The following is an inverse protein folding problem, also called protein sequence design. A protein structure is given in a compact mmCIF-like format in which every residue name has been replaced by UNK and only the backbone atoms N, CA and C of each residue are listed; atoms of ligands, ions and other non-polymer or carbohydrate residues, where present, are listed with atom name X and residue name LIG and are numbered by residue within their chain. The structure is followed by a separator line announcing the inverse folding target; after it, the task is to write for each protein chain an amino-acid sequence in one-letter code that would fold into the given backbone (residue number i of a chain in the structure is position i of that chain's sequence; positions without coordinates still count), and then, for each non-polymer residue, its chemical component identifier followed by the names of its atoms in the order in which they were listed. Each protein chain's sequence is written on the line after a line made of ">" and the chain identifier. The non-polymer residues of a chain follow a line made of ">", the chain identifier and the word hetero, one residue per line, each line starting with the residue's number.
data_IF_972573959953
#
_entry.id   IF_972573959953
#
_cell.length_a   1.000
_cell.length_b   1.000
_cell.length_c   1.000
_cell.angle_alpha   90.00
_cell.angle_beta   90.00
_cell.angle_gamma   90.00
#
_symmetry.space_group_name_H-M   'P 1'
#
loop_
_entity.id
_entity.type
_entity.pdbx_description
1 polymer ?
#
# COMPACT_ATOMS: atom_id res chain seq x y z
N UNK A 1 -5.35 38.85 -16.20
CA UNK A 1 -3.87 37.97 -16.92
C UNK A 1 -2.55 38.25 -16.59
N UNK A 2 -2.21 38.14 -15.40
CA UNK A 2 -0.95 38.34 -14.83
C UNK A 2 0.30 37.39 -15.17
N UNK A 3 0.13 36.23 -15.84
CA UNK A 3 1.53 35.46 -16.46
C UNK A 3 1.27 35.02 -17.82
N UNK A 4 0.55 35.87 -18.72
CA UNK A 4 0.68 35.36 -20.34
C UNK A 4 2.06 35.42 -20.64
N UNK A 5 3.19 35.88 -19.95
CA UNK A 5 4.41 36.63 -21.05
C UNK A 5 5.35 36.18 -19.85
N UNK A 6 5.47 35.45 -18.70
CA UNK A 6 6.35 35.12 -18.09
C UNK A 6 6.85 33.29 -18.03
N UNK A 7 6.49 32.48 -18.72
CA UNK A 7 7.13 31.30 -18.80
C UNK A 7 8.48 31.05 -17.97
N UNK A 8 8.42 30.01 -17.02
CA UNK A 8 9.80 29.87 -16.27
C UNK A 8 10.82 29.20 -17.38
N UNK A 9 11.90 30.35 -17.31
CA UNK A 9 13.02 29.75 -18.14
C UNK A 9 13.88 28.11 -17.25
N UNK A 10 14.08 28.04 -15.59
CA UNK A 10 14.22 27.16 -14.53
C UNK A 10 13.01 26.88 -14.25
N UNK A 11 13.13 25.81 -13.60
CA UNK A 11 12.46 25.05 -12.27
C UNK A 11 13.22 24.75 -11.04
N UNK A 12 13.63 24.96 -9.71
CA UNK A 12 14.36 24.53 -9.10
C UNK A 12 13.56 22.68 -8.74
N UNK A 13 14.39 21.78 -8.72
CA UNK A 13 14.08 20.40 -8.68
C UNK A 13 15.08 19.22 -7.86
N UNK A 14 14.21 18.35 -7.28
CA UNK A 14 15.33 17.56 -6.58
C UNK A 14 14.90 16.24 -7.72
N UNK A 15 15.76 15.87 -8.28
CA UNK A 15 16.28 14.51 -9.20
C UNK A 15 16.34 13.00 -7.88
N UNK A 16 15.69 11.95 -8.13
CA UNK A 16 15.52 10.81 -7.78
C UNK A 16 15.82 9.59 -8.36
N UNK A 17 16.95 9.15 -8.04
CA UNK A 17 17.70 7.71 -8.90
C UNK A 17 16.32 6.77 -9.30
N UNK A 18 15.81 6.70 -8.22
CA UNK A 18 14.25 5.69 -8.09
C UNK A 18 12.56 6.59 -7.81
N UNK A 19 11.53 5.87 -8.82
CA UNK A 19 10.78 7.18 -8.31
C UNK A 19 10.05 6.84 -7.35
N UNK A 20 10.24 5.29 -6.73
CA UNK A 20 9.89 5.09 -5.24
C UNK A 20 10.65 5.99 -4.35
N UNK A 21 11.20 6.58 -4.16
CA UNK A 21 11.36 7.40 -3.36
C UNK A 21 11.37 8.82 -3.65
N UNK A 22 10.68 9.13 -4.40
CA UNK A 22 10.41 10.43 -4.74
C UNK A 22 8.57 9.97 -4.06
N UNK A 23 8.17 9.13 -4.68
CA UNK A 23 6.76 8.52 -4.15
C UNK A 23 6.40 9.03 -2.61
N UNK A 24 7.30 8.44 -1.92
CA UNK A 24 7.92 8.93 -0.14
C UNK A 24 7.29 10.67 -0.41
N UNK A 25 8.01 11.28 -0.52
CA UNK A 25 7.49 12.77 -0.75
C UNK A 25 6.49 12.86 -1.53
N UNK A 26 5.97 12.83 -2.08
CA UNK A 26 4.97 13.38 -3.17
C UNK A 26 3.36 12.95 -2.25
N UNK A 27 3.66 11.89 -1.29
CA UNK A 27 2.78 11.06 -0.67
C UNK A 27 2.42 11.92 0.59
N UNK A 28 3.79 12.30 1.66
CA UNK A 28 3.59 13.07 2.79
C UNK A 28 3.35 14.73 1.91
N UNK A 29 3.74 15.16 1.33
CA UNK A 29 3.50 16.53 0.40
C UNK A 29 1.55 16.73 0.05
N UNK A 30 1.50 15.68 -0.74
CA UNK A 30 0.30 15.92 -1.06
C UNK A 30 -0.90 15.23 -0.53
N UNK A 31 -0.84 14.06 -0.02
CA UNK A 31 -2.20 13.29 0.62
C UNK A 31 -2.94 13.61 1.85
N UNK A 32 -2.87 15.10 2.00
CA UNK A 32 -3.49 14.98 3.50
C UNK A 32 -2.62 16.40 4.59
N UNK A 33 -2.89 16.14 5.91
CA UNK A 33 -2.29 16.88 6.73
C UNK A 33 -1.04 16.44 6.89
N UNK A 34 -0.82 15.13 7.14
CA UNK A 34 0.59 14.08 7.55
C UNK A 34 1.27 14.89 8.64
N UNK A 35 0.15 14.88 10.03
CA UNK A 35 1.01 15.51 11.18
C UNK A 35 1.32 16.64 11.29
N UNK A 36 0.32 17.82 9.92
CA UNK A 36 1.58 19.48 9.58
C UNK A 36 2.52 19.37 8.46
N UNK A 37 3.10 18.00 8.02
CA UNK A 37 3.93 17.92 6.93
C UNK A 37 3.42 18.50 5.21
N UNK A 38 2.32 17.97 5.23
CA UNK A 38 1.65 17.93 4.17
C UNK A 38 1.34 19.63 3.70
N UNK A 39 2.50 20.08 2.37
CA UNK A 39 2.06 21.31 2.18
C UNK A 39 1.56 22.08 0.83
N UNK A 40 0.65 20.64 -0.01
CA UNK A 40 -0.02 21.31 -1.27
C UNK A 40 -0.90 20.09 -1.35
N UNK A 41 -2.01 20.72 -1.09
CA UNK A 41 -3.28 19.06 -0.83
C UNK A 41 -3.55 19.04 -2.55
N UNK A 42 -3.62 17.72 -2.56
CA UNK A 42 -4.46 16.99 -3.33
C UNK A 42 -5.85 17.21 -3.21
N UNK A 43 -6.76 17.27 -4.28
CA UNK A 43 -7.81 16.85 -4.36
C UNK A 43 -8.12 15.01 -4.17
N UNK A 44 -9.26 14.61 -3.56
CA UNK A 44 -9.86 13.24 -3.65
C UNK A 44 -9.40 12.54 -4.97
N UNK A 45 -9.91 13.01 -6.04
CA UNK A 45 -9.58 12.05 -7.04
C UNK A 45 -7.72 12.17 -7.21
N UNK A 46 -7.06 13.37 -7.37
CA UNK A 46 -5.69 13.49 -7.46
C UNK A 46 -5.15 11.92 -6.90
N UNK A 47 -5.57 11.95 -5.24
CA UNK A 47 -5.41 10.98 -4.12
C UNK A 47 -5.61 9.83 -4.52
N UNK A 48 -6.42 10.04 -5.08
CA UNK A 48 -7.08 8.42 -6.01
C UNK A 48 -6.60 7.84 -7.41
N UNK A 49 -5.85 8.89 -7.70
CA UNK A 49 -5.15 8.68 -9.20
C UNK A 49 -4.14 8.02 -8.65
N UNK A 50 -3.06 8.76 -7.47
CA UNK A 50 -2.20 8.63 -7.28
C UNK A 50 -1.84 7.15 -6.47
N UNK A 51 -2.85 6.48 -5.80
CA UNK A 51 -2.90 5.33 -4.99
C UNK A 51 -3.27 4.15 -6.07
N UNK A 52 -4.08 4.81 -7.00
CA UNK A 52 -4.15 3.59 -8.38
C UNK A 52 -2.47 3.58 -8.97
N UNK A 53 -1.73 4.34 -8.96
CA UNK A 53 -0.34 4.01 -9.48
C UNK A 53 0.31 3.61 -9.01
N UNK A 54 0.25 3.74 -7.72
CA UNK A 54 1.30 2.97 -6.57
C UNK A 54 1.18 2.03 -5.49
N UNK A 55 -0.52 1.95 -5.19
CA UNK A 55 -0.72 0.63 -4.64
C UNK A 55 -1.48 -0.14 -5.61
N UNK A 56 -1.59 0.16 -6.80
CA UNK A 56 -2.12 -1.27 -8.08
C UNK A 56 -3.44 -1.79 -7.34
N UNK A 57 -3.95 -0.73 -6.76
CA UNK A 57 -5.78 -1.05 -6.40
C UNK A 57 -6.25 -0.15 -7.47
N UNK A 58 -7.21 -0.54 -8.12
CA UNK A 58 -8.25 0.31 -9.50
C UNK A 58 -9.17 0.80 -8.55
N UNK A 59 -9.25 1.94 -8.69
CA UNK A 59 -10.64 2.71 -8.27
C UNK A 59 -11.84 2.95 -8.72
N UNK A 60 -12.91 1.96 -8.12
CA UNK A 60 -14.33 2.16 -9.37
C UNK A 60 -14.59 3.29 -9.77
N UNK A 61 -14.61 4.16 -8.38
CA UNK A 61 -15.12 5.46 -8.74
C UNK A 61 -14.23 6.54 -9.93
N UNK A 62 -13.28 5.90 -10.11
CA UNK A 62 -11.84 7.02 -11.34
C UNK A 62 -12.17 5.77 -12.93
N UNK A 63 -12.81 4.53 -12.58
CA UNK A 63 -13.50 3.54 -13.93
C UNK A 63 -14.58 3.96 -14.42
N UNK A 64 -15.26 4.36 -13.15
CA UNK A 64 -16.68 4.95 -13.94
C UNK A 64 -16.70 6.37 -14.27
N UNK A 65 -15.64 7.26 -14.03
CA UNK A 65 -15.47 8.72 -14.60
C UNK A 65 -14.93 8.69 -15.84
N UNK A 66 -13.64 7.58 -15.93
CA UNK A 66 -13.17 7.22 -17.42
C UNK A 66 -13.88 7.00 -18.24
N UNK A 67 -15.00 5.90 -18.13
CA UNK A 67 -16.05 5.23 -18.95
C UNK A 67 -16.72 6.99 -19.12
N UNK A 68 -17.21 7.56 -18.55
CA UNK A 68 -17.99 8.89 -18.99
C UNK A 68 -17.30 9.94 -20.15
N UNK A 69 -15.98 9.99 -19.66
CA UNK A 69 -14.92 10.76 -20.00
C UNK A 69 -14.74 10.53 -21.64
N UNK A 70 -14.30 9.30 -21.81
CA UNK A 70 -14.14 8.78 -23.13
C UNK A 70 -15.35 8.42 -23.92
N UNK A 71 -16.40 8.05 -23.52
CA UNK A 71 -17.75 7.87 -24.35
C UNK A 71 -17.75 9.30 -24.86
N UNK A 72 -18.43 9.25 -26.56
CA UNK A 72 -19.23 10.41 -27.24
C UNK A 72 -20.27 10.75 -26.52
N UNK A 73 -21.00 9.28 -26.25
CA UNK A 73 -22.74 9.62 -25.57
C UNK A 73 -23.32 10.73 -24.51
N UNK A 74 -21.59 11.20 -23.92
CA UNK A 74 -21.69 11.91 -22.53
C UNK A 74 -21.53 13.50 -23.09
N UNK A 75 -23.04 14.73 -22.76
CA UNK A 75 -23.11 15.73 -22.95
C UNK A 75 -22.15 16.51 -22.49
N UNK A 76 -21.14 17.34 -23.18
CA UNK A 76 -20.10 18.38 -22.92
C UNK A 76 -19.88 18.75 -21.86
N UNK A 77 -21.73 19.28 -21.06
CA UNK A 77 -21.70 20.15 -19.76
C UNK A 77 -20.96 19.28 -18.95
N UNK A 78 -21.65 17.90 -18.83
CA UNK A 78 -21.30 17.03 -18.01
C UNK A 78 -19.85 16.38 -18.21
N UNK A 79 -18.97 16.19 -18.93
CA UNK A 79 -17.72 16.44 -19.21
C UNK A 79 -17.21 17.31 -18.67
N UNK A 80 -17.49 18.40 -18.89
CA UNK A 80 -16.36 19.51 -18.32
C UNK A 80 -16.21 19.64 -17.00
N UNK A 81 -17.72 19.03 -16.41
CA UNK A 81 -17.84 19.80 -14.72
C UNK A 81 -17.68 18.32 -13.86
N UNK A 82 -17.05 16.82 -14.59
CA UNK A 82 -16.63 15.68 -13.96
C UNK A 82 -15.51 15.73 -12.82
N UNK A 83 -14.59 16.52 -13.05
CA UNK A 83 -13.75 17.14 -11.82
C UNK A 83 -14.23 17.43 -10.98
N UNK A 84 -15.40 17.93 -10.50
CA UNK A 84 -16.29 18.49 -9.34
C UNK A 84 -17.22 17.47 -9.32
N UNK A 85 -17.35 16.31 -9.45
CA UNK A 85 -17.90 14.96 -8.81
C UNK A 85 -16.74 14.80 -7.89
N UNK A 86 -17.37 14.56 -6.32
CA UNK A 86 -16.82 13.90 -5.24
C UNK A 86 -17.00 12.40 -5.65
N UNK A 87 -15.43 11.83 -6.05
CA UNK A 87 -15.09 10.63 -6.08
C UNK A 87 -15.70 9.75 -5.13
N UNK A 88 -15.97 10.12 -3.96
CA UNK A 88 -16.09 9.25 -2.44
C UNK A 88 -17.61 9.11 -2.64
N UNK A 89 -18.54 10.00 -3.25
CA UNK A 89 -20.07 9.69 -3.31
C UNK A 89 -20.07 8.68 -4.78
N UNK A 90 -19.61 9.02 -5.78
CA UNK A 90 -19.44 8.07 -7.06
C UNK A 90 -18.96 6.95 -6.67
N UNK A 91 -18.43 6.55 -5.92
CA UNK A 91 -17.53 5.06 -5.32
C UNK A 91 -18.71 4.33 -4.45
N UNK A 92 -19.82 5.07 -3.96
CA UNK A 92 -20.68 4.38 -2.87
C UNK A 92 -21.37 3.91 -3.92
N UNK A 93 -22.23 4.67 -4.61
CA UNK A 93 -22.77 4.14 -6.01
C UNK A 93 -22.36 3.13 -6.34
N UNK A 94 -20.96 3.11 -7.61
CA UNK A 94 -20.27 2.17 -7.86
C UNK A 94 -20.30 0.70 -7.23
N UNK A 95 -19.59 0.39 -5.91
CA UNK A 95 -19.72 -0.23 -5.43
C UNK A 95 -20.80 -0.86 -4.67
N UNK A 96 -22.27 -0.36 -5.00
CA UNK A 96 -23.08 -1.27 -4.13
C UNK A 96 -23.88 -2.47 -5.35
N UNK A 97 -23.97 -3.71 -5.13
CA UNK A 97 -24.20 -4.47 -5.52
C UNK A 97 -25.90 -4.57 -6.10
N UNK A 98 -26.78 -3.60 -5.45
CA UNK A 98 -28.17 -3.53 -5.95
C UNK A 98 -27.54 -2.12 -7.46
N UNK A 99 -26.75 -1.13 -7.29
CA UNK A 99 -26.51 -0.11 -8.14
C UNK A 99 -26.27 -0.83 -9.53
N UNK A 100 -24.90 -1.33 -9.22
CA UNK A 100 -24.20 -2.47 -9.68
C UNK A 100 -25.21 -2.82 -11.42
N UNK A 101 -26.55 -3.84 -10.25
CA UNK A 101 -27.33 -4.62 -11.37
C UNK A 101 -27.86 -3.54 -12.37
N UNK A 102 -28.34 -2.88 -11.46
CA UNK A 102 -29.11 -1.97 -12.55
C UNK A 102 -28.54 -1.14 -13.49
N UNK A 103 -27.22 -0.63 -13.20
CA UNK A 103 -26.51 -0.56 -14.18
C UNK A 103 -25.99 -1.38 -15.17
N UNK A 104 -26.15 -2.82 -14.85
CA UNK A 104 -25.71 -3.94 -15.83
C UNK A 104 -23.99 -3.56 -15.88
N UNK A 105 -23.36 -3.75 -14.69
CA UNK A 105 -21.94 -3.90 -14.77
C UNK A 105 -21.45 -4.48 -13.56
N UNK A 106 -20.26 -5.45 -13.71
CA UNK A 106 -19.86 -6.01 -13.05
C UNK A 106 -18.77 -6.15 -12.20
N UNK A 107 -18.09 -6.79 -11.16
CA UNK A 107 -16.72 -5.98 -10.89
C UNK A 107 -15.91 -7.31 -10.25
N UNK A 108 -15.21 -7.32 -11.07
CA UNK A 108 -13.93 -8.56 -10.95
C UNK A 108 -12.49 -8.28 -10.83
N UNK A 109 -12.16 -8.31 -9.74
CA UNK A 109 -10.60 -8.05 -9.25
C UNK A 109 -10.45 -6.79 -9.17
N UNK A 110 -11.29 -6.16 -8.97
CA UNK A 110 -11.55 -4.44 -9.05
C UNK A 110 -11.70 -3.59 -10.28
N UNK A 111 -11.91 -3.93 -11.46
CA UNK A 111 -11.83 -3.81 -12.42
C UNK A 111 -13.55 -4.01 -12.70
N UNK A 112 -14.01 -2.59 -13.38
CA UNK A 112 -15.70 -2.93 -13.72
C UNK A 112 -15.53 -3.60 -15.11
N UNK A 113 -16.61 -4.86 -15.27
CA UNK A 113 -16.72 -5.27 -16.54
C UNK A 113 -18.34 -5.39 -16.68
N UNK A 114 -18.84 -5.53 -17.95
CA UNK A 114 -20.40 -5.29 -18.20
C UNK A 114 -20.24 -6.72 -19.84
N UNK A 115 -21.11 -7.18 -19.67
CA UNK A 115 -22.14 -7.50 -21.17
C UNK A 115 -23.05 -6.65 -21.54
N UNK A 116 -23.67 -5.44 -21.24
CA UNK A 116 -24.52 -4.56 -21.20
C UNK A 116 -24.00 -3.55 -21.99
N UNK A 117 -24.53 -2.98 -23.29
CA UNK A 117 -23.81 -2.03 -24.34
C UNK A 117 -23.65 -1.04 -23.83
N UNK A 118 -21.98 -0.83 -23.70
CA UNK A 118 -21.94 0.62 -23.19
C UNK A 118 -22.23 1.99 -23.35
N UNK A 119 -23.41 1.88 -24.30
CA UNK A 119 -24.11 3.41 -24.49
C UNK A 119 -25.18 3.21 -23.05
N UNK A 120 -25.82 1.69 -22.70
CA UNK A 120 -26.59 2.06 -21.49
C UNK A 120 -26.36 2.29 -20.64
N UNK A 121 -24.84 1.52 -20.32
CA UNK A 121 -24.24 1.43 -18.84
C UNK A 121 -23.71 2.97 -19.10
N UNK A 122 -23.39 3.96 -19.79
CA UNK A 122 -22.82 5.53 -20.10
C UNK A 122 -23.95 6.32 -19.56
N UNK A 123 -25.67 6.24 -20.34
CA UNK A 123 -27.01 6.45 -19.93
C UNK A 123 -27.07 6.36 -18.14
N UNK A 124 -26.51 5.16 -18.14
CA UNK A 124 -27.01 5.33 -16.07
C UNK A 124 -26.16 6.50 -15.62
N UNK A 125 -24.90 5.87 -16.08
CA UNK A 125 -23.88 6.98 -15.39
C UNK A 125 -23.98 7.99 -15.78
N UNK A 126 -24.20 8.76 -16.51
CA UNK A 126 -24.56 10.16 -16.92
C UNK A 126 -25.49 10.77 -15.76
N UNK A 127 -26.78 10.14 -15.77
CA UNK A 127 -27.73 10.38 -14.91
C UNK A 127 -27.01 10.71 -13.55
N UNK A 128 -26.43 9.67 -13.01
CA UNK A 128 -25.28 9.63 -11.38
C UNK A 128 -24.37 10.91 -11.62
N UNK A 129 -23.39 11.17 -12.63
CA UNK A 129 -22.84 12.34 -12.90
C UNK A 129 -23.31 13.75 -12.61
N UNK A 130 -24.81 13.64 -13.55
CA UNK A 130 -25.85 15.10 -13.40
C UNK A 130 -26.49 14.89 -11.88
N UNK A 131 -26.86 13.86 -11.39
CA UNK A 131 -27.22 14.17 -10.05
C UNK A 131 -26.36 14.41 -8.69
N UNK A 132 -25.14 13.98 -9.25
CA UNK A 132 -23.84 14.52 -8.20
C UNK A 132 -23.28 15.45 -8.44
N UNK A 133 -23.68 16.11 -9.24
CA UNK A 133 -23.25 18.07 -9.60
C UNK A 133 -24.53 18.75 -9.41
N UNK A 134 -25.35 17.95 -9.12
CA UNK A 134 -26.35 19.10 -8.52
C UNK A 134 -26.48 19.32 -6.86
N UNK A 135 -26.26 20.90 -7.10
CA UNK A 135 -26.24 21.08 -5.20
C UNK A 135 -26.96 20.81 -4.32
N UNK A 136 -28.31 20.47 -4.93
CA UNK A 136 -29.35 19.64 -4.21
C UNK A 136 -29.17 18.57 -3.24
N UNK A 137 -28.53 17.49 -4.00
CA UNK A 137 -27.94 16.70 -3.74
C UNK A 137 -26.77 16.15 -2.80
N UNK A 138 -27.34 15.56 -2.14
CA UNK A 138 -26.47 15.12 -0.73
C UNK A 138 -25.68 13.91 -0.48
N UNK A 139 -24.82 13.51 0.25
CA UNK A 139 -24.68 12.24 1.03
C UNK A 139 -25.77 11.60 1.58
N UNK A 140 -26.78 12.05 2.13
CA UNK A 140 -27.99 11.74 2.49
C UNK A 140 -29.16 10.87 1.71
N UNK A 141 -29.13 11.47 0.77
CA UNK A 141 -29.43 10.23 -0.58
C UNK A 141 -28.71 9.09 -0.72
N UNK A 142 -27.55 8.72 -0.41
CA UNK A 142 -26.89 7.80 -0.55
C UNK A 142 -26.18 7.14 0.23
N UNK A 143 -26.57 7.44 1.54
CA UNK A 143 -25.80 6.97 2.76
C UNK A 143 -25.76 5.31 2.95
N UNK A 144 -27.06 4.88 3.54
CA UNK A 144 -27.42 3.77 3.79
C UNK A 144 -27.84 2.99 1.93
N UNK A 145 -28.14 1.57 2.17
CA UNK A 145 -28.09 0.74 1.57
C UNK A 145 -29.88 0.83 1.13
N UNK A 146 -30.68 1.25 1.61
CA UNK A 146 -32.29 1.97 1.27
C UNK A 146 -32.81 3.16 0.71
N UNK A 147 -31.52 4.12 1.21
CA UNK A 147 -31.15 5.28 0.53
C UNK A 147 -30.41 5.13 -1.15
N UNK A 148 -29.47 3.95 -1.46
CA UNK A 148 -29.08 3.76 -2.84
C UNK A 148 -30.20 3.07 -3.56
N UNK A 149 -31.24 1.82 -2.91
CA UNK A 149 -32.17 1.60 -3.48
C UNK A 149 -33.02 2.37 -4.04
N UNK A 150 -33.67 3.27 -3.00
CA UNK A 150 -34.79 4.46 -3.62
C UNK A 150 -34.18 5.57 -4.28
N UNK A 151 -32.84 5.57 -4.45
CA UNK A 151 -31.88 6.39 -5.48
C UNK A 151 -32.35 6.26 -6.55
N UNK A 152 -31.96 4.66 -7.05
CA UNK A 152 -31.60 3.96 -8.47
C UNK A 152 -33.55 3.74 -8.88
N UNK A 153 -34.18 4.02 -8.24
CA UNK A 153 -35.79 3.90 -7.71
C UNK A 153 -36.52 5.27 -8.73
N UNK A 154 -36.03 6.75 -8.34
CA UNK A 154 -36.30 7.40 -8.92
C UNK A 154 -35.86 8.17 -10.51
N UNK A 155 -34.96 6.97 -11.30
CA UNK A 155 -34.81 7.20 -12.24
C UNK A 155 -35.86 7.31 -13.71
N UNK A 156 -35.95 7.96 -14.35
CA UNK A 156 -36.72 8.40 -15.45
C UNK A 156 -37.04 7.32 -15.84
N UNK A 157 -37.47 6.98 -17.21
CA UNK A 157 -37.75 5.56 -18.07
C UNK A 157 -36.71 5.93 -19.19
N UNK A 158 -36.32 7.60 -19.32
CA UNK A 158 -35.71 7.94 -20.23
C UNK A 158 -34.08 8.13 -19.85
N UNK A 159 -33.96 8.01 -18.40
CA UNK A 159 -32.40 8.01 -18.03
C UNK A 159 -32.38 6.27 -17.26
N UNK A 160 -32.86 5.24 -17.60
CA UNK A 160 -32.49 4.29 -16.70
C UNK A 160 -32.01 3.01 -18.13
N UNK A 161 -30.74 2.47 -17.50
CA UNK A 161 -30.39 1.76 -18.06
C UNK A 161 -31.24 0.75 -18.98
N UNK A 162 -31.23 0.23 -19.98
CA UNK A 162 -31.47 -1.10 -20.40
C UNK A 162 -30.79 -1.93 -20.13
N UNK A 163 -30.80 -3.01 -19.35
CA UNK A 163 -29.88 -4.08 -19.08
C UNK A 163 -30.05 -5.52 -20.07
N UNK A 164 -31.36 -5.40 -20.57
CA UNK A 164 -31.21 -6.12 -21.33
C UNK A 164 -30.85 -6.36 -23.10
N UNK A 165 -30.23 -4.83 -23.33
CA UNK A 165 -29.52 -4.70 -24.54
C UNK A 165 -27.86 -5.04 -24.28
N UNK A 166 -27.08 -6.55 -25.20
CA UNK A 166 -26.25 -7.02 -24.72
C UNK A 166 -24.98 -6.19 -25.57
N UNK A 167 -23.49 -6.27 -25.19
CA UNK A 167 -23.20 -5.64 -26.04
C UNK A 167 -22.74 -7.07 -26.89
N UNK A 168 -21.87 -7.23 -28.53
CA UNK A 168 -21.53 -7.69 -29.02
C UNK A 168 -20.30 -8.66 -28.19
N UNK A 169 -19.73 -7.61 -27.78
CA UNK A 169 -18.59 -8.54 -26.65
C UNK A 169 -18.51 -8.38 -25.54
N UNK A 170 -18.53 -8.85 -24.44
CA UNK A 170 -18.13 -8.15 -23.20
C UNK A 170 -17.19 -7.25 -22.68
N UNK A 171 -16.66 -6.10 -22.06
CA UNK A 171 -16.15 -4.98 -22.63
C UNK A 171 -15.58 -4.97 -20.90
N UNK A 172 -14.33 -4.24 -20.78
CA UNK A 172 -13.91 -3.42 -19.41
C UNK A 172 -13.25 -2.46 -19.31
N UNK A 173 -13.47 -1.60 -17.97
CA UNK A 173 -13.14 -0.23 -17.96
C UNK A 173 -11.40 0.00 -18.26
N UNK A 174 -11.01 1.01 -18.75
CA UNK A 174 -9.49 1.02 -18.67
C UNK A 174 -9.52 1.98 -17.36
N UNK A 175 -8.17 0.62 -16.74
CA UNK A 175 -7.47 1.09 -15.86
C UNK A 175 -6.00 2.03 -16.23
N UNK A 176 -5.81 3.27 -15.24
CA UNK A 176 -4.59 3.84 -15.52
C UNK A 176 -3.26 2.69 -15.15
N UNK A 177 -3.22 1.51 -15.14
CA UNK A 177 -2.35 0.58 -15.35
C UNK A 177 -1.87 0.91 -17.01
N UNK A 178 -0.50 1.17 -17.15
CA UNK A 178 0.08 1.33 -18.74
C UNK A 178 -0.43 0.30 -19.18
N UNK A 179 -1.37 -0.24 -20.25
CA UNK A 179 -1.19 -1.67 -21.06
C UNK A 179 0.00 -1.55 -21.68
N UNK A 180 0.88 -2.71 -21.00
CA UNK A 180 2.26 -2.73 -21.43
C UNK A 180 2.16 -3.33 -22.99
N UNK A 181 2.00 -2.00 -23.48
CA UNK A 181 2.32 -1.97 -25.16
C UNK A 181 3.82 -2.32 -25.20
N UNK A 182 4.34 -3.39 -25.73
CA UNK A 182 5.22 -4.39 -25.69
C UNK A 182 5.62 -3.37 -27.07
N UNK A 183 6.44 -2.32 -26.46
CA UNK A 183 7.49 -2.13 -27.30
C UNK A 183 8.83 -1.82 -26.62
N UNK A 184 9.76 -2.47 -27.48
CA UNK A 184 11.52 -2.92 -27.06
C UNK A 184 11.60 -1.52 -25.76
N UNK A 185 11.59 -2.07 -25.03
CA UNK A 185 13.07 -1.44 -23.91
C UNK A 185 13.97 -2.39 -23.70
N UNK A 186 14.97 -2.18 -24.04
CA UNK A 186 16.35 -3.26 -23.12
C UNK A 186 16.46 -3.16 -22.22
N UNK A 187 16.26 -4.19 -21.76
CA UNK A 187 16.07 -4.58 -20.35
C UNK A 187 17.24 -4.42 -19.09
N UNK A 188 16.71 -3.27 -18.85
CA UNK A 188 17.04 -2.81 -17.49
C UNK A 188 16.74 -4.02 -17.11
N UNK A 189 17.46 -4.66 -15.68
CA UNK A 189 17.53 -5.19 -15.23
C UNK A 189 16.33 -4.93 -13.87
N UNK A 190 15.12 -5.79 -14.31
CA UNK A 190 14.67 -5.93 -13.19
C UNK A 190 14.91 -6.83 -12.37
N UNK A 191 14.73 -6.52 -11.29
CA UNK A 191 15.14 -7.26 -9.82
C UNK A 191 13.94 -8.37 -9.59
N UNK A 192 14.62 -9.91 -10.30
CA UNK A 192 13.95 -10.79 -9.73
C UNK A 192 12.73 -10.59 -8.28
N UNK A 193 11.62 -10.98 -8.18
CA UNK A 193 10.40 -11.00 -6.67
C UNK A 193 11.64 -11.63 -6.11
N UNK A 194 12.21 -11.44 -4.71
CA UNK A 194 13.08 -11.51 -3.87
C UNK A 194 12.93 -12.98 -2.93
N UNK A 195 13.47 -13.62 -3.89
CA UNK A 195 13.13 -15.04 -3.35
C UNK A 195 13.40 -15.53 -1.99
N UNK A 196 14.35 -14.82 -1.70
CA UNK A 196 15.51 -14.95 -0.18
C UNK A 196 14.53 -14.21 0.89
N UNK A 197 14.41 -14.61 2.09
CA UNK A 197 14.33 -13.35 3.23
C UNK A 197 15.72 -12.60 3.27
N UNK A 198 16.83 -12.56 2.77
CA UNK A 198 18.17 -12.44 2.96
C UNK A 198 18.96 -11.75 1.86
N UNK A 199 19.34 -10.88 0.78
CA UNK A 199 20.17 -11.35 -0.02
C UNK A 199 21.50 -11.01 0.87
N UNK A 200 22.31 -12.10 -0.51
CA UNK A 200 23.46 -12.10 0.02
C UNK A 200 24.68 -10.82 0.20
N UNK A 201 25.03 -10.98 1.65
CA UNK A 201 26.37 -9.41 1.23
C UNK A 201 26.44 -8.60 2.13
N UNK A 202 25.58 -8.76 2.96
CA UNK A 202 25.65 -7.63 4.15
C UNK A 202 26.09 -7.46 5.76
N UNK A 203 26.23 -8.80 6.12
CA UNK A 203 26.45 -8.82 7.97
C UNK A 203 28.01 -9.96 7.84
N UNK A 204 28.92 -9.83 8.45
CA UNK A 204 29.93 -10.74 8.58
C UNK A 204 29.49 -10.85 10.50
N UNK A 205 29.35 -12.34 10.31
CA UNK A 205 28.83 -12.97 11.54
C UNK A 205 29.79 -13.90 12.20
N UNK A 206 30.58 -13.46 13.10
CA UNK A 206 32.12 -14.27 13.91
C UNK A 206 31.48 -15.88 14.00
N UNK A 207 30.38 -15.97 14.35
CA UNK A 207 29.88 -16.98 15.08
C UNK A 207 29.64 -18.46 14.19
N UNK A 208 30.19 -19.24 14.55
CA UNK A 208 29.86 -20.76 13.06
C UNK A 208 28.46 -20.96 12.80
N UNK A 209 27.52 -21.25 14.52
CA UNK A 209 26.46 -21.28 14.41
C UNK A 209 25.69 -20.55 13.93
N UNK A 210 25.85 -19.62 14.54
CA UNK A 210 24.93 -17.77 13.70
C UNK A 210 25.02 -17.54 12.23
N UNK A 211 26.40 -18.01 11.70
CA UNK A 211 27.21 -17.74 10.00
C UNK A 211 26.48 -18.65 9.15
N UNK A 212 25.90 -19.58 9.83
CA UNK A 212 24.91 -20.94 8.69
C UNK A 212 23.40 -20.35 9.25
N UNK A 213 22.91 -20.25 10.09
CA UNK A 213 21.90 -19.77 10.09
C UNK A 213 21.37 -18.88 9.28
N UNK A 214 22.28 -17.55 9.36
CA UNK A 214 22.28 -16.18 8.32
C UNK A 214 22.70 -16.53 6.56
N UNK A 215 23.06 -18.06 7.02
CA UNK A 215 23.52 -18.20 5.91
C UNK A 215 22.36 -19.84 4.50
N UNK A 216 21.38 -20.03 5.71
CA UNK A 216 20.13 -20.57 5.39
C UNK A 216 19.00 -19.70 5.40
N UNK A 217 18.98 -18.61 6.06
CA UNK A 217 18.16 -17.33 5.59
C UNK A 217 18.39 -16.80 4.33
N UNK A 218 20.07 -16.67 3.99
CA UNK A 218 19.90 -16.51 2.70
C UNK A 218 20.00 -17.54 1.52
N UNK A 219 19.73 -18.31 1.67
CA UNK A 219 19.05 -19.43 0.95
C UNK A 219 17.78 -19.90 0.52
N UNK A 220 16.99 -20.06 1.47
CA UNK A 220 15.50 -20.60 1.65
C UNK A 220 14.27 -20.01 0.91
N UNK A 221 14.18 -20.11 0.01
CA UNK A 221 12.65 -19.77 -0.68
C UNK A 221 12.02 -19.28 0.23
N UNK A 222 11.49 -18.52 1.15
CA UNK A 222 10.60 -17.70 1.38
C UNK A 222 8.96 -17.68 0.89
N UNK A 223 8.61 -18.16 -0.13
CA UNK A 223 7.25 -18.37 -0.87
C UNK A 223 6.85 -20.11 -0.70
N UNK A 224 8.11 -20.92 -0.09
CA UNK A 224 8.23 -22.16 -0.15
C UNK A 224 8.22 -22.85 1.81
N UNK A 225 9.08 -21.85 2.27
CA UNK A 225 9.03 -22.26 3.50
C UNK A 225 9.01 -21.28 4.78
N UNK A 226 7.95 -20.43 4.29
CA UNK A 226 7.38 -19.46 5.56
C UNK A 226 7.68 -19.37 6.76
N UNK A 227 6.96 -20.87 7.20
CA UNK A 227 6.95 -20.71 8.65
C UNK A 227 8.49 -21.08 9.26
N UNK A 228 9.55 -21.95 8.68
CA UNK A 228 10.87 -22.11 9.13
C UNK A 228 11.63 -20.94 9.25
N UNK A 229 11.22 -19.90 7.96
CA UNK A 229 11.94 -18.67 7.98
C UNK A 229 11.46 -17.79 9.05
N UNK A 230 10.54 -17.99 9.31
CA UNK A 230 9.68 -16.95 10.49
C UNK A 230 10.85 -17.59 11.62
N UNK A 231 10.84 -18.62 12.05
CA UNK A 231 11.15 -19.07 13.38
C UNK A 231 12.97 -18.90 13.52
N UNK A 232 13.64 -19.26 11.77
CA UNK A 232 15.16 -19.20 11.69
C UNK A 232 15.35 -17.45 12.10
N UNK A 233 14.38 -16.78 12.09
CA UNK A 233 14.88 -15.04 11.86
C UNK A 233 14.60 -15.08 13.59
N UNK A 234 13.68 -15.41 14.15
CA UNK A 234 13.60 -15.54 15.59
C UNK A 234 15.02 -15.61 16.40
N UNK A 235 15.24 -16.91 16.11
CA UNK A 235 16.46 -17.37 16.38
C UNK A 235 17.74 -16.49 16.53
N UNK A 236 17.64 -16.09 15.00
CA UNK A 236 19.40 -15.13 14.80
C UNK A 236 19.53 -14.14 15.46
N UNK A 237 17.91 -13.28 15.64
CA UNK A 237 17.84 -12.03 16.23
C UNK A 237 18.02 -12.58 17.50
N UNK A 238 17.40 -13.26 18.42
CA UNK A 238 17.75 -13.87 19.46
C UNK A 238 19.10 -14.13 20.25
N UNK A 239 19.83 -14.91 19.24
CA UNK A 239 21.05 -15.39 19.48
C UNK A 239 22.43 -14.04 19.12
N UNK A 240 21.98 -13.47 18.30
CA UNK A 240 22.86 -12.37 17.84
C UNK A 240 22.94 -11.33 19.24
N UNK A 241 21.25 -11.00 19.55
CA UNK A 241 21.68 -10.51 20.99
C UNK A 241 22.55 -10.33 22.42
N UNK A 242 22.29 -11.64 22.39
CA UNK A 242 23.30 -12.86 22.78
C UNK A 242 24.60 -12.76 23.07
N UNK A 243 25.02 -12.68 21.54
CA UNK A 243 26.68 -12.33 21.69
C UNK A 243 26.90 -10.80 21.64
N UNK A 244 26.03 -10.34 21.58
CA UNK A 244 26.87 -8.37 21.92
C UNK A 244 26.48 -8.29 23.29
N UNK A 245 25.28 -9.06 23.82
CA UNK A 245 25.75 -9.08 25.70
C UNK A 245 26.64 -9.38 26.20
N UNK A 246 26.54 -10.55 25.94
CA UNK A 246 28.73 -11.36 25.95
C UNK A 246 29.53 -10.54 26.27
N UNK A 247 29.86 -9.95 24.93
CA UNK A 247 30.99 -9.10 24.62
C UNK A 247 31.18 -8.03 25.01
N UNK A 248 29.92 -6.93 25.32
CA UNK A 248 29.93 -5.96 25.69
C UNK A 248 29.14 -5.63 27.28
N UNK A 249 28.36 -6.75 27.42
CA UNK A 249 27.88 -6.99 29.19
C UNK A 249 27.02 -5.62 29.66
N UNK A 250 26.27 -5.10 28.69
CA UNK A 250 25.62 -4.25 29.08
C UNK A 250 24.23 -4.42 30.61
N UNK A 251 24.17 -3.60 30.99
CA UNK A 251 22.94 -3.63 31.98
C UNK A 251 21.58 -4.42 31.64
N UNK A 252 21.61 -5.52 31.66
CA UNK A 252 20.19 -6.04 31.98
C UNK A 252 19.84 -6.13 32.28
N UNK A 253 18.12 -5.25 32.53
CA UNK A 253 17.15 -5.20 33.84
C UNK A 253 16.61 -6.93 33.50
N UNK A 254 16.90 -7.34 34.39
CA UNK A 254 16.14 -8.24 34.74
C UNK A 254 15.59 -8.88 36.41
N UNK A 255 14.57 -9.74 36.82
CA UNK A 255 13.89 -10.06 37.94
C UNK A 255 14.64 -11.42 38.01
N UNK A 256 15.75 -11.35 39.49
CA UNK A 256 16.25 -12.84 39.54
C UNK A 256 15.60 -14.21 39.22
N UNK A 257 14.21 -14.10 39.68
CA UNK A 257 13.56 -15.14 39.72
C UNK A 257 12.83 -15.83 38.12
N UNK A 258 13.16 -15.06 37.22
CA UNK A 258 12.47 -15.05 35.35
C UNK A 258 13.42 -15.02 34.73
N UNK A 259 13.09 -15.48 33.23
CA UNK A 259 14.27 -15.94 32.44
C UNK A 259 13.96 -14.64 31.70
N UNK A 260 15.19 -14.15 31.24
CA UNK A 260 15.60 -12.68 30.45
C UNK A 260 14.98 -12.99 29.35
N UNK A 261 13.76 -12.26 29.18
CA UNK A 261 13.20 -12.29 27.34
C UNK A 261 13.76 -11.33 26.85
N UNK A 262 13.67 -11.57 25.36
CA UNK A 262 14.05 -11.03 24.26
C UNK A 262 13.86 -9.42 24.42
N UNK A 263 12.89 -9.32 24.67
CA UNK A 263 12.45 -7.78 25.10
C UNK A 263 13.34 -7.10 26.19
N UNK A 264 13.77 -7.64 26.93
CA UNK A 264 15.04 -6.42 27.82
C UNK A 264 16.10 -6.87 27.34
N UNK A 265 16.66 -7.91 26.28
CA UNK A 265 17.60 -7.62 26.00
C UNK A 265 17.75 -6.66 24.77
N UNK A 266 16.63 -7.10 24.20
CA UNK A 266 17.28 -5.84 23.17
C UNK A 266 17.24 -4.39 23.48
N UNK A 267 16.16 -4.41 24.39
CA UNK A 267 16.44 -2.72 25.00
C UNK A 267 17.79 -2.26 25.69
N UNK A 268 18.41 -3.07 25.84
CA UNK A 268 19.59 -2.91 26.52
C UNK A 268 20.92 -2.62 25.54
N UNK A 269 20.47 -3.95 24.64
CA UNK A 269 21.23 -4.12 23.40
C UNK A 269 20.95 -2.68 22.58
N UNK A 270 20.24 -2.01 22.46
CA UNK A 270 19.43 -0.92 21.81
C UNK A 270 19.99 0.48 22.86
N UNK A 271 20.04 0.26 24.36
CA UNK A 271 20.44 1.51 24.78
C UNK A 271 22.04 1.71 24.98
N UNK A 272 22.74 0.29 24.48
CA UNK A 272 24.24 -0.02 25.01
C UNK A 272 24.69 1.17 23.82
N UNK A 273 23.96 0.49 22.36
CA UNK A 273 24.48 0.94 21.32
C UNK A 273 24.44 2.29 20.85
N UNK A 274 23.27 3.09 21.39
CA UNK A 274 23.08 4.58 21.62
C UNK A 274 24.22 5.00 21.81
N UNK A 275 24.48 4.50 23.10
CA UNK A 275 25.62 5.51 24.35
C UNK A 275 26.41 4.74 23.61
N UNK A 276 27.25 4.25 23.06
CA UNK A 276 28.40 3.77 22.35
C UNK A 276 28.73 4.76 20.93
N UNK A 277 27.58 5.07 20.50
CA UNK A 277 27.35 5.60 19.10
C UNK A 277 27.62 4.92 18.06
N UNK A 278 27.28 3.45 18.12
CA UNK A 278 27.50 2.16 16.82
C UNK A 278 25.84 2.69 16.08
N UNK A 279 25.16 2.97 16.69
CA UNK A 279 23.61 2.98 15.97
C UNK A 279 23.02 4.14 16.37
N UNK A 280 22.51 5.06 15.27
CA UNK A 280 21.80 6.55 15.86
C UNK A 280 20.03 6.28 16.28
N UNK A 281 19.86 7.12 16.50
CA UNK A 281 18.38 6.89 17.26
C UNK A 281 17.57 6.32 15.95
N UNK A 282 17.53 6.91 14.49
CA UNK A 282 16.64 7.08 13.50
C UNK A 282 17.37 5.10 13.48
N UNK A 283 18.21 5.03 13.25
CA UNK A 283 18.55 3.53 13.16
C UNK A 283 18.02 2.67 14.19
N UNK A 284 17.81 3.12 15.00
CA UNK A 284 17.26 2.23 16.34
C UNK A 284 15.58 2.17 16.09
N UNK A 285 15.22 2.90 15.40
CA UNK A 285 13.56 3.18 15.29
C UNK A 285 13.13 1.68 15.45
N UNK A 286 13.50 1.13 13.85
CA UNK A 286 12.50 -0.30 13.53
C UNK A 286 12.14 -0.92 14.72
N UNK A 287 13.56 -1.40 15.56
CA UNK A 287 13.71 -2.01 16.58
C UNK A 287 12.97 -1.53 17.51
N UNK A 288 12.99 -0.66 18.00
CA UNK A 288 12.12 0.38 18.87
C UNK A 288 10.52 0.40 18.86
N UNK A 289 10.56 0.40 17.74
CA UNK A 289 8.75 -0.10 17.49
C UNK A 289 8.06 -1.32 17.86
N UNK A 290 9.33 -2.32 17.38
CA UNK A 290 9.13 -3.73 17.17
C UNK A 290 8.87 -4.37 18.77
N UNK A 291 9.99 -3.60 19.51
CA UNK A 291 9.68 -3.87 20.95
C UNK A 291 8.67 -3.22 21.61
N UNK A 292 8.11 -1.85 21.99
CA UNK A 292 6.81 -1.33 22.34
C UNK A 292 5.93 -1.75 21.63
N UNK A 293 5.55 -1.98 19.90
CA UNK A 293 4.13 -2.36 19.85
C UNK A 293 4.06 -3.29 19.51
N UNK A 294 2.98 -4.77 20.73
CA UNK A 294 2.60 -5.77 20.74
C UNK A 294 2.12 -6.20 18.88
N UNK A 295 1.02 -5.24 18.73
CA UNK A 295 0.27 -5.91 17.52
C UNK A 295 1.24 -5.73 16.05
N UNK A 296 2.38 -5.20 16.34
CA UNK A 296 3.61 -4.92 15.38
C UNK A 296 3.60 -6.33 14.52
N UNK A 297 3.97 -6.55 13.03
CA UNK A 297 4.53 -7.51 12.54
C UNK A 297 5.53 -8.22 13.54
N UNK A 298 6.79 -7.52 13.49
CA UNK A 298 8.05 -7.57 14.38
C UNK A 298 7.66 -7.83 15.61
N UNK A 299 7.01 -7.64 16.20
CA UNK A 299 7.21 -7.87 17.56
C UNK A 299 7.37 -9.42 18.22
N UNK A 300 7.90 -9.22 19.59
CA UNK A 300 8.46 -10.11 19.77
C UNK A 300 6.91 -11.08 19.95
N UNK A 301 6.23 -10.72 20.29
CA UNK A 301 5.21 -11.37 20.69
C UNK A 301 4.22 -11.70 19.41
N UNK A 302 4.48 -11.32 18.37
CA UNK A 302 3.89 -11.81 17.07
C UNK A 302 5.29 -12.85 16.46
N UNK A 303 6.23 -12.88 16.70
CA UNK A 303 6.96 -14.13 16.22
C UNK A 303 6.98 -15.03 17.44
N UNK A 304 6.16 -15.00 18.62
CA UNK A 304 6.22 -15.81 19.61
C UNK A 304 4.65 -16.75 19.28
N UNK A 305 4.19 -16.28 18.56
CA UNK A 305 2.60 -16.77 18.41
C UNK A 305 2.55 -17.64 16.61
N UNK A 306 3.87 -16.79 16.07
CA UNK A 306 4.28 -17.66 14.73
C UNK A 306 4.32 -18.71 15.05
N UNK A 307 4.98 -19.51 16.62
CA UNK A 307 5.56 -20.80 16.76
C UNK A 307 4.72 -21.45 17.47
N UNK A 308 3.92 -20.79 18.41
CA UNK A 308 2.64 -21.84 19.49
C UNK A 308 1.59 -21.29 19.36
N UNK A 309 0.76 -20.24 18.44
CA UNK A 309 -0.23 -20.10 18.03
C UNK A 309 -1.25 -21.28 16.83
N UNK A 310 -1.68 -22.02 16.69
CA UNK A 310 -2.42 -22.97 15.80
C UNK A 310 -2.88 -22.10 14.95
N UNK A 311 -3.56 -20.94 15.30
CA UNK A 311 -4.41 -19.90 14.47
C UNK A 311 -3.77 -18.91 13.72
N UNK A 312 -2.38 -18.75 13.82
CA UNK A 312 -1.91 -17.78 13.14
C UNK A 312 -0.58 -17.84 12.86
N UNK A 313 -0.44 -17.12 11.51
CA UNK A 313 0.82 -17.93 10.20
C UNK A 313 1.08 -16.89 10.08
N UNK A 314 3.10 -16.76 9.47
CA UNK A 314 3.48 -15.40 9.01
C UNK A 314 3.08 -16.08 7.46
N UNK A 315 3.35 -14.38 6.81
CA UNK A 315 3.26 -14.34 5.24
C UNK A 315 4.67 -13.82 4.74
N UNK A 316 4.76 -14.07 3.28
CA UNK A 316 6.29 -14.12 3.04
C UNK A 316 6.70 -12.04 2.95
N UNK A 317 5.40 -11.27 2.61
CA UNK A 317 5.60 -9.91 2.35
C UNK A 317 5.45 -8.93 3.98
N UNK A 318 5.10 -10.09 5.30
CA UNK A 318 5.26 -9.37 6.47
C UNK A 318 6.84 -9.95 7.12
N UNK A 319 7.10 -11.08 6.90
CA UNK A 319 8.33 -11.19 6.97
C UNK A 319 9.74 -10.36 5.92
N UNK A 320 9.51 -10.22 5.39
CA UNK A 320 10.69 -9.48 4.26
C UNK A 320 10.26 -7.82 5.05
N UNK A 321 9.34 -7.66 5.10
CA UNK A 321 8.99 -6.12 5.95
C UNK A 321 9.40 -6.08 7.18
N UNK A 322 10.01 -6.99 7.82
CA UNK A 322 10.27 -7.57 9.11
C UNK A 322 11.95 -7.39 8.93
N UNK A 323 12.74 -7.99 8.28
CA UNK A 323 13.87 -7.75 7.92
C UNK A 323 14.01 -6.73 7.28
N UNK A 324 13.39 -5.82 6.57
CA UNK A 324 14.24 -4.82 5.88
C UNK A 324 14.15 -3.63 7.03
N UNK A 325 13.28 -3.91 7.39
CA UNK A 325 13.33 -2.67 8.75
C UNK A 325 14.01 -3.40 10.25
N UNK A 326 14.77 -4.08 10.23
CA UNK A 326 15.94 -4.04 11.24
C UNK A 326 17.21 -4.67 10.52
N UNK A 327 17.64 -4.65 8.92
CA UNK A 327 18.53 -5.37 8.62
C UNK A 327 19.80 -4.11 9.29
N UNK A 328 19.52 -3.12 8.83
CA UNK A 328 20.61 -1.83 8.90
C UNK A 328 21.10 -2.14 10.59
N UNK A 329 20.33 -2.36 11.88
CA UNK A 329 20.39 -2.35 12.82
C UNK A 329 21.68 -3.92 13.36
N UNK A 330 21.06 -4.74 12.46
CA UNK A 330 21.81 -5.65 12.27
C UNK A 330 23.17 -5.68 12.18
N UNK A 331 23.00 -5.04 10.87
CA UNK A 331 24.96 -4.69 10.67
C UNK A 331 25.49 -4.20 11.40
N UNK A 332 24.68 -2.74 12.12
CA UNK A 332 25.71 -2.13 12.58
C UNK A 332 26.06 -3.05 13.77
N UNK A 333 25.47 -4.03 14.66
CA UNK A 333 25.44 -4.33 15.78
C UNK A 333 26.77 -5.67 15.28
N UNK A 334 26.58 -6.52 14.03
CA UNK A 334 27.63 -7.50 13.93
C UNK A 334 28.83 -6.72 13.65
N UNK A 335 28.81 -5.37 12.72
CA UNK A 335 29.96 -4.51 12.58
C UNK A 335 30.94 -4.10 13.72
N UNK A 336 30.08 -3.76 15.09
CA UNK A 336 30.61 -3.47 16.42
C UNK A 336 31.45 -4.32 17.14
N UNK A 337 31.02 -6.43 16.65
CA UNK A 337 31.40 -7.33 17.24
C UNK A 337 32.72 -7.79 17.08
#
# INVERSE_FOLDING_TARGET
>A
MKYANSIASEIECIVFDNPAEADKWIRLKHTGENDGIGTVRWNSRQVSIYNERIKKKPSLALQAMRILEQSSDVPNEIKSRLSEVKTTNMGRLVSDPEVRSFLGIEVEGGIIKSTTSQKEVVKGLTQIARDLLDPKFTVRDIDSKEDRKNYIAKFSKTSKPDTSKKATMPWQAQTTTPKSTACGRSAGRRSSPQKTLIKKGNISVSNKRLANIYSELCKLDISKFTNAVSVLLRVFVELSCDCYIDKYKPTVTSNPKTPIYLRNKINAVVTDMVNRKFADNTICKGIRTSVQDKHNILSIDTLHAYIHNRYYSPTPQSLIAAWDNIEEFMKRMWESM
#
